data_IF_284515815924
#
_entry.id   IF_284515815924
#
_cell.length_a   1.000
_cell.length_b   1.000
_cell.length_c   1.000
_cell.angle_alpha   90.00
_cell.angle_beta   90.00
_cell.angle_gamma   90.00
#
_symmetry.space_group_name_H-M   'P 1'
#
loop_
_entity.id
_entity.type
_entity.pdbx_description
1 polymer ?
#
# COMPACT_ATOMS: atom_id res chain seq x y z
N UNK A 1 9.88 -18.58 -11.93
CA UNK A 1 10.49 -19.15 -13.22
C UNK A 1 11.83 -20.17 -12.34
N UNK A 2 12.04 -19.23 -11.75
CA UNK A 2 14.18 -19.77 -11.35
C UNK A 2 14.00 -20.80 -10.70
N UNK A 3 12.71 -21.09 -9.76
CA UNK A 3 13.10 -22.30 -8.84
C UNK A 3 11.73 -23.42 -9.53
N UNK A 4 10.46 -22.72 -10.12
CA UNK A 4 9.73 -23.98 -10.65
C UNK A 4 9.94 -24.10 -12.14
N UNK A 5 10.45 -23.64 -12.93
CA UNK A 5 10.79 -23.40 -14.61
C UNK A 5 12.30 -22.97 -15.07
N UNK A 6 13.15 -23.82 -14.71
CA UNK A 6 14.51 -23.25 -14.79
C UNK A 6 14.90 -23.26 -15.93
N UNK A 7 14.49 -23.92 -17.00
CA UNK A 7 14.65 -24.23 -18.37
C UNK A 7 14.02 -23.20 -19.12
N UNK A 8 13.19 -22.13 -18.50
CA UNK A 8 12.87 -21.32 -19.79
C UNK A 8 13.57 -20.22 -19.16
N UNK A 9 14.41 -20.21 -18.78
CA UNK A 9 15.66 -19.00 -18.03
C UNK A 9 16.92 -19.17 -19.53
N UNK A 10 17.11 -20.60 -20.37
CA UNK A 10 17.96 -20.89 -21.36
C UNK A 10 17.98 -19.51 -22.39
N UNK A 11 16.28 -19.15 -22.87
CA UNK A 11 16.59 -18.53 -23.99
C UNK A 11 16.18 -17.06 -23.53
N UNK A 12 15.70 -16.71 -22.47
CA UNK A 12 15.81 -15.26 -21.86
C UNK A 12 16.99 -14.54 -21.94
N UNK A 13 17.41 -13.17 -22.32
CA UNK A 13 18.72 -12.62 -22.16
C UNK A 13 18.52 -11.94 -21.23
N UNK A 14 17.55 -11.35 -20.82
CA UNK A 14 17.43 -10.69 -19.10
C UNK A 14 15.22 -10.14 -18.96
N UNK A 15 15.96 -9.66 -17.91
CA UNK A 15 14.10 -9.14 -17.65
C UNK A 15 14.41 -7.64 -16.61
N UNK A 16 12.40 -7.46 -17.19
CA UNK A 16 12.73 -5.77 -16.44
C UNK A 16 11.38 -6.31 -15.59
N UNK A 17 12.20 -5.07 -14.29
CA UNK A 17 11.32 -5.19 -13.28
C UNK A 17 10.35 -4.00 -13.06
N UNK A 18 9.19 -3.76 -12.62
CA UNK A 18 8.40 -2.02 -12.69
C UNK A 18 8.00 -2.03 -10.98
N UNK A 19 7.69 -2.75 -10.24
CA UNK A 19 7.39 -3.74 -9.21
C UNK A 19 8.39 -2.96 -7.80
N UNK A 20 8.16 -2.45 -6.72
CA UNK A 20 9.07 -2.25 -5.74
C UNK A 20 9.43 -3.76 -5.16
N UNK A 21 8.56 -4.34 -4.92
CA UNK A 21 8.75 -5.18 -4.09
C UNK A 21 9.51 -6.57 -5.00
N UNK A 22 8.74 -6.17 -6.59
CA UNK A 22 9.72 -7.27 -7.24
C UNK A 22 11.43 -6.75 -7.43
N UNK A 23 11.83 -5.68 -7.63
CA UNK A 23 13.10 -5.20 -8.01
C UNK A 23 13.49 -5.54 -6.02
N UNK A 24 13.14 -5.72 -4.69
CA UNK A 24 13.55 -6.12 -3.56
C UNK A 24 13.92 -7.99 -3.46
N UNK A 25 13.39 -8.40 -3.72
CA UNK A 25 13.24 -9.69 -4.59
C UNK A 25 14.57 -10.13 -5.30
N UNK A 26 14.51 -8.94 -6.38
CA UNK A 26 15.47 -9.35 -7.59
C UNK A 26 17.21 -9.20 -6.64
N UNK A 27 17.35 -8.20 -5.66
CA UNK A 27 18.46 -7.54 -5.13
C UNK A 27 18.57 -8.84 -4.12
N UNK A 28 17.80 -9.10 -3.24
CA UNK A 28 17.92 -10.54 -2.59
C UNK A 28 18.76 -11.49 -3.61
N UNK A 29 17.92 -11.68 -4.56
CA UNK A 29 18.32 -13.03 -5.38
C UNK A 29 19.97 -13.11 -5.91
N UNK A 30 20.03 -11.47 -6.18
CA UNK A 30 21.84 -11.53 -6.91
C UNK A 30 22.31 -11.45 -5.40
N UNK A 31 21.95 -11.29 -4.11
CA UNK A 31 23.10 -11.23 -3.20
C UNK A 31 23.42 -12.77 -2.81
N UNK A 32 22.35 -13.24 -2.69
CA UNK A 32 22.19 -14.65 -2.71
C UNK A 32 23.07 -15.60 -3.77
N UNK A 33 23.12 -14.52 -5.02
CA UNK A 33 23.84 -15.29 -6.17
C UNK A 33 22.80 -16.37 -6.55
N UNK A 34 21.27 -16.05 -7.00
CA UNK A 34 20.48 -17.11 -7.35
C UNK A 34 19.62 -16.53 -8.43
N UNK A 35 20.38 -15.56 -8.95
CA UNK A 35 19.70 -14.65 -9.99
C UNK A 35 20.27 -15.07 -11.57
N UNK A 36 19.84 -15.41 -12.24
CA UNK A 36 20.16 -16.24 -13.30
C UNK A 36 20.33 -15.68 -14.70
N UNK A 37 19.95 -14.49 -14.67
CA UNK A 37 19.34 -13.85 -15.98
C UNK A 37 19.89 -12.16 -15.48
N UNK A 38 20.14 -11.48 -16.32
CA UNK A 38 20.56 -10.31 -16.01
C UNK A 38 18.79 -9.19 -15.73
N UNK A 39 18.38 -8.46 -14.69
CA UNK A 39 17.47 -7.62 -14.61
C UNK A 39 17.86 -6.41 -14.32
N UNK A 40 16.86 -5.61 -15.21
CA UNK A 40 16.69 -4.00 -15.37
C UNK A 40 15.68 -4.03 -14.16
N UNK A 41 15.95 -2.64 -13.46
CA UNK A 41 15.11 -2.34 -12.39
C UNK A 41 14.29 -0.68 -13.10
N UNK A 42 13.57 -1.13 -13.77
CA UNK A 42 12.34 -0.01 -14.39
C UNK A 42 11.68 0.86 -13.32
N UNK A 43 11.43 0.15 -12.18
CA UNK A 43 10.68 0.88 -11.14
C UNK A 43 10.66 1.87 -10.36
N UNK A 44 12.36 2.30 -10.45
CA UNK A 44 13.19 3.38 -9.85
C UNK A 44 13.21 4.05 -10.59
N UNK A 45 12.98 4.31 -12.63
CA UNK A 45 13.08 5.46 -13.12
C UNK A 45 12.31 6.25 -12.95
N UNK A 46 12.88 7.53 -12.90
CA UNK A 46 11.87 8.90 -12.64
C UNK A 46 10.47 8.71 -13.18
N UNK A 47 10.72 8.21 -14.47
CA UNK A 47 9.25 8.35 -14.91
C UNK A 47 8.48 7.08 -14.92
N UNK A 48 8.76 6.03 -14.21
CA UNK A 48 7.69 5.51 -13.28
C UNK A 48 7.96 5.84 -12.03
N UNK A 49 8.10 5.61 -11.25
CA UNK A 49 7.84 5.49 -10.00
C UNK A 49 6.89 6.92 -9.56
N UNK A 50 7.56 8.18 -10.26
CA UNK A 50 7.16 9.47 -10.10
C UNK A 50 6.33 9.95 -10.65
N UNK A 51 5.70 8.69 -11.60
CA UNK A 51 4.21 9.25 -12.22
C UNK A 51 3.19 7.62 -11.60
N UNK A 52 3.62 6.66 -11.87
CA UNK A 52 2.62 5.21 -12.32
C UNK A 52 2.30 5.28 -10.69
N UNK A 53 3.48 4.90 -10.02
CA UNK A 53 2.94 4.62 -8.32
C UNK A 53 2.35 6.01 -7.83
N UNK A 54 2.32 7.10 -7.70
CA UNK A 54 1.89 8.27 -7.64
C UNK A 54 0.36 9.03 -8.16
N UNK A 55 0.39 8.95 -9.92
CA UNK A 55 -0.87 9.51 -10.14
C UNK A 55 -1.68 8.27 -10.63
N UNK A 56 -1.37 6.74 -10.87
CA UNK A 56 -1.90 5.62 -10.93
C UNK A 56 -2.68 5.47 -9.71
N UNK A 57 -1.63 5.34 -8.55
CA UNK A 57 -2.19 4.83 -7.25
C UNK A 57 -3.39 6.50 -7.00
N UNK A 58 -3.25 7.47 -7.30
CA UNK A 58 -4.71 8.91 -7.02
C UNK A 58 -5.59 8.54 -7.95
N UNK A 59 -5.26 7.90 -9.01
CA UNK A 59 -6.56 7.34 -9.87
C UNK A 59 -7.40 6.37 -9.82
N UNK A 60 -6.73 5.28 -9.24
CA UNK A 60 -7.80 3.88 -8.64
C UNK A 60 -7.99 3.72 -7.50
N UNK A 61 -7.32 4.54 -6.20
CA UNK A 61 -7.74 3.68 -5.17
C UNK A 61 -9.13 4.56 -4.78
N UNK A 62 -9.48 5.48 -4.74
CA UNK A 62 -10.63 5.81 -4.98
C UNK A 62 -12.07 5.20 -5.73
N UNK A 63 -11.57 5.09 -7.07
CA UNK A 63 -12.56 4.20 -7.68
C UNK A 63 -12.26 3.00 -7.29
N UNK A 64 -11.57 2.31 -6.77
CA UNK A 64 -11.59 1.33 -6.23
C UNK A 64 -12.77 0.85 -4.78
N UNK A 65 -12.30 1.62 -4.15
CA UNK A 65 -13.31 1.74 -2.69
C UNK A 65 -14.59 2.16 -3.24
N UNK A 66 -14.99 2.76 -4.68
CA UNK A 66 -16.52 3.47 -4.49
C UNK A 66 -17.12 2.07 -5.29
N UNK A 67 -16.44 1.76 -6.41
CA UNK A 67 -16.75 -0.18 -6.70
C UNK A 67 -16.75 -0.91 -5.62
N UNK A 68 -16.27 -1.28 -4.54
CA UNK A 68 -16.54 -2.17 -3.79
C UNK A 68 -17.27 -2.41 -2.83
N UNK A 69 -17.80 -0.61 -2.41
CA UNK A 69 -18.56 -0.43 -1.02
C UNK A 69 -19.76 0.41 -1.26
N UNK A 70 -19.69 1.03 -2.01
CA UNK A 70 -21.08 2.51 -2.35
C UNK A 70 -20.87 3.28 -1.39
N UNK A 71 -19.68 3.73 -0.95
CA UNK A 71 -19.35 4.42 0.19
C UNK A 71 -19.04 6.07 -0.04
N UNK A 72 -19.55 7.08 0.49
CA UNK A 72 -19.27 8.56 -0.08
C UNK A 72 -18.34 8.64 0.72
N UNK A 73 -17.00 9.11 0.03
CA UNK A 73 -15.62 9.72 0.56
C UNK A 73 -16.28 11.04 1.56
N UNK A 74 -16.06 11.95 0.89
CA UNK A 74 -17.11 13.63 1.53
C UNK A 74 -17.51 13.27 2.79
N UNK A 75 -16.49 13.85 3.81
CA UNK A 75 -16.85 14.12 5.24
C UNK A 75 -16.39 12.78 6.18
N UNK A 76 -15.74 11.55 5.82
CA UNK A 76 -15.11 10.60 6.11
C UNK A 76 -14.06 10.92 6.41
N UNK A 77 -13.06 10.36 7.66
CA UNK A 77 -12.10 10.41 8.18
C UNK A 77 -10.97 9.22 7.61
N UNK A 78 -10.24 9.68 6.59
CA UNK A 78 -9.48 8.67 6.13
C UNK A 78 -8.09 8.41 6.32
N UNK A 79 -7.58 7.47 6.76
CA UNK A 79 -6.44 7.08 7.19
C UNK A 79 -5.39 6.31 6.11
N UNK A 80 -4.08 7.18 6.15
CA UNK A 80 -3.42 6.34 4.57
C UNK A 80 -1.85 6.20 5.49
N UNK A 81 -1.90 4.60 5.72
CA UNK A 81 -0.72 4.41 6.14
C UNK A 81 0.77 3.88 5.19
N UNK A 82 1.79 5.20 5.53
CA UNK A 82 2.53 5.39 4.40
C UNK A 82 2.43 6.19 3.47
N UNK A 83 3.43 7.33 3.44
CA UNK A 83 3.58 8.49 2.68
C UNK A 83 4.90 8.80 1.43
N UNK A 84 4.94 7.45 0.97
CA UNK A 84 5.87 7.05 -0.14
C UNK A 84 5.31 7.73 -1.34
N UNK A 85 5.13 7.70 -2.71
CA UNK A 85 4.71 7.80 -4.01
C UNK A 85 3.29 7.20 -3.87
N UNK A 86 3.15 6.09 -3.40
CA UNK A 86 1.63 5.64 -3.01
C UNK A 86 0.63 5.91 -2.43
N UNK A 87 1.68 6.34 -1.18
CA UNK A 87 0.50 6.93 -0.14
C UNK A 87 0.27 8.41 -0.48
N UNK A 88 1.35 8.90 -0.96
CA UNK A 88 1.19 10.66 -1.57
C UNK A 88 -0.04 10.46 -2.42
N UNK A 89 -0.12 9.78 -3.15
CA UNK A 89 -1.36 9.44 -4.49
C UNK A 89 -2.66 9.13 -3.82
N UNK A 90 -2.47 8.19 -2.75
CA UNK A 90 -3.60 8.15 -2.16
C UNK A 90 -4.20 9.46 -1.45
N UNK A 91 -3.48 9.43 -0.41
CA UNK A 91 -3.80 10.99 0.34
C UNK A 91 -4.51 12.36 -0.52
N UNK A 92 -3.80 12.57 -1.64
CA UNK A 92 -4.45 13.37 -2.68
C UNK A 92 -5.87 13.10 -3.16
N UNK A 93 -5.74 11.26 -3.58
CA UNK A 93 -7.01 11.09 -4.01
C UNK A 93 -8.04 11.40 -3.00
N UNK A 94 -8.12 11.11 -1.64
CA UNK A 94 -8.93 10.97 -0.75
C UNK A 94 -9.64 12.52 -0.37
N UNK A 95 -8.17 13.27 -0.78
CA UNK A 95 -8.78 14.19 0.15
C UNK A 95 -9.63 15.15 -1.06
N UNK A 96 -8.80 15.17 -2.18
CA UNK A 96 -10.10 15.80 -3.43
C UNK A 96 -11.24 15.49 -3.65
N UNK A 97 -11.84 14.10 -2.56
CA UNK A 97 -13.01 13.16 -2.86
C UNK A 97 -13.40 13.83 -1.63
N UNK A 98 -13.20 14.87 -0.71
CA UNK A 98 -13.89 15.33 0.27
C UNK A 98 -13.46 14.78 1.85
N UNK A 99 -12.94 13.81 1.82
CA UNK A 99 -12.06 13.07 2.94
C UNK A 99 -11.69 13.99 3.58
N UNK A 100 -11.36 14.05 4.99
CA UNK A 100 -10.44 14.12 6.03
C UNK A 100 -9.16 13.30 5.91
N UNK A 101 -8.51 13.64 5.49
CA UNK A 101 -7.00 12.49 6.10
C UNK A 101 -6.07 12.56 6.90
N UNK A 102 -5.96 12.17 7.50
CA UNK A 102 -4.70 11.08 8.40
C UNK A 102 -3.94 10.72 7.81
N UNK A 103 -2.52 10.93 8.18
CA UNK A 103 -1.35 9.88 7.94
C UNK A 103 -0.41 9.04 8.73
N UNK A 104 -0.28 8.16 8.77
CA UNK A 104 1.16 7.50 9.96
C UNK A 104 1.62 7.30 8.99
N UNK A 105 3.22 7.37 9.45
CA UNK A 105 4.24 7.26 8.72
C UNK A 105 5.66 7.22 9.77
N UNK A 106 6.40 5.64 9.53
CA UNK A 106 7.65 6.06 10.19
C UNK A 106 9.02 6.80 10.32
N UNK A 107 9.32 6.97 9.06
CA UNK A 107 10.36 7.78 8.42
C UNK A 107 10.00 9.18 8.79
N UNK A 108 10.54 9.77 9.30
CA UNK A 108 10.74 11.19 9.90
C UNK A 108 10.76 12.02 8.65
N UNK A 109 11.30 12.12 7.57
CA UNK A 109 11.32 12.64 6.06
C UNK A 109 9.55 12.81 5.83
N UNK A 110 9.53 11.56 5.53
CA UNK A 110 7.93 11.63 4.69
C UNK A 110 7.07 12.03 5.47
N UNK A 111 6.80 12.40 6.83
CA UNK A 111 6.51 11.99 7.52
C UNK A 111 6.32 13.68 8.07
N UNK A 112 7.25 14.71 8.24
CA UNK A 112 7.32 15.99 7.82
C UNK A 112 6.87 16.30 6.28
N UNK A 113 6.93 15.75 5.12
CA UNK A 113 6.56 16.33 4.11
C UNK A 113 4.94 16.27 4.21
N UNK A 114 4.21 15.24 5.06
CA UNK A 114 3.33 14.85 5.06
C UNK A 114 2.60 16.05 5.72
N UNK A 115 2.93 16.29 6.80
CA UNK A 115 2.54 17.33 7.49
C UNK A 115 2.78 18.82 6.87
N UNK A 116 3.67 19.15 6.06
CA UNK A 116 4.26 20.50 5.30
C UNK A 116 3.17 20.31 4.58
N UNK A 117 2.58 19.30 3.90
CA UNK A 117 1.29 19.32 2.75
C UNK A 117 0.16 19.23 3.44
N UNK A 118 0.37 19.86 4.70
CA UNK A 118 -1.23 20.02 5.65
C UNK A 118 -2.41 18.87 5.67
N UNK A 119 -1.48 17.67 6.27
CA UNK A 119 -2.01 16.36 6.82
C UNK A 119 -1.66 16.43 8.03
N UNK A 120 -2.55 15.56 8.95
CA UNK A 120 -2.03 15.60 10.42
C UNK A 120 -1.40 14.17 9.68
N UNK A 121 -0.45 14.08 11.40
CA UNK A 121 0.22 12.74 11.26
C UNK A 121 0.23 12.52 12.62
N UNK A 122 -0.29 10.71 12.51
CA UNK A 122 -0.52 10.56 13.57
C UNK A 122 -0.22 9.11 14.18
N UNK A 123 -0.12 8.51 14.90
CA UNK A 123 0.19 6.94 14.71
C UNK A 123 -1.14 6.12 15.02
N UNK A 124 -1.22 4.89 14.24
CA UNK A 124 -2.35 3.54 13.84
C UNK A 124 -2.74 3.79 15.52
N UNK A 125 -2.64 3.70 16.66
CA UNK A 125 -3.23 3.79 17.74
C UNK A 125 -4.37 4.93 17.48
N UNK A 126 -3.45 5.88 17.42
CA UNK A 126 -4.24 6.87 17.50
C UNK A 126 -5.36 7.18 16.22
N UNK A 127 -4.99 6.86 15.12
CA UNK A 127 -5.97 6.51 13.98
C UNK A 127 -7.14 5.92 14.21
N UNK A 128 -6.72 5.03 14.53
CA UNK A 128 -8.36 3.26 14.78
C UNK A 128 -9.50 4.02 15.51
N UNK A 129 -8.91 4.58 15.97
CA UNK A 129 -10.24 5.32 16.89
C UNK A 129 -11.18 6.13 16.18
N UNK A 130 -10.35 6.90 15.13
CA UNK A 130 -11.41 8.18 14.41
C UNK A 130 -11.47 7.81 13.15
N UNK A 131 -10.71 6.93 12.88
CA UNK A 131 -11.07 6.65 11.04
C UNK A 131 -12.14 5.85 10.91
N UNK A 132 -12.14 6.16 9.50
CA UNK A 132 -13.81 5.50 8.97
C UNK A 132 -13.17 4.46 7.91
N UNK A 133 -12.14 4.96 7.24
CA UNK A 133 -11.64 4.26 5.88
C UNK A 133 -10.41 4.26 6.04
N UNK A 134 -9.33 3.00 6.40
CA UNK A 134 -7.91 3.01 6.29
C UNK A 134 -7.23 1.98 5.20
N UNK A 135 -6.44 2.84 4.35
CA UNK A 135 -5.16 2.47 3.52
C UNK A 135 -4.18 1.91 3.81
N UNK A 136 -3.58 0.99 3.21
CA UNK A 136 -2.65 0.76 3.73
C UNK A 136 -1.72 0.86 2.73
N UNK A 137 -0.60 1.35 2.27
CA UNK A 137 0.29 1.67 1.41
C UNK A 137 1.98 1.70 1.59
N UNK A 138 2.68 0.78 2.13
CA UNK A 138 4.44 0.55 3.10
C UNK A 138 4.64 -0.14 2.27
N UNK A 139 4.04 -1.04 1.61
CA UNK A 139 4.85 -2.80 1.33
C UNK A 139 5.74 -3.78 2.45
N UNK A 140 4.91 -3.12 3.90
CA UNK A 140 5.23 -3.98 5.11
C UNK A 140 4.61 -4.86 5.15
N UNK A 141 4.78 -5.03 6.64
CA UNK A 141 4.22 -6.06 6.97
C UNK A 141 3.05 -5.79 8.59
N UNK A 142 2.44 -6.35 8.71
CA UNK A 142 1.57 -6.02 10.24
C UNK A 142 1.34 -4.60 10.66
N UNK A 143 0.87 -4.04 9.71
CA UNK A 143 0.94 -1.79 9.76
C UNK A 143 -0.66 -2.07 10.60
N UNK A 144 -1.61 -2.54 10.36
CA UNK A 144 -2.87 -2.92 10.51
C UNK A 144 -2.73 -3.93 11.07
N UNK A 145 -2.56 -4.10 12.67
CA UNK A 145 -2.99 -5.24 13.31
C UNK A 145 -4.17 -5.78 13.67
N UNK A 146 -4.61 -6.76 14.67
CA UNK A 146 -5.95 -6.95 15.23
C UNK A 146 -6.59 -6.21 16.56
N UNK A 147 -5.37 -5.48 17.66
CA UNK A 147 -5.39 -4.64 18.24
C UNK A 147 -5.95 -3.39 17.53
N UNK A 148 -5.24 -2.95 16.91
CA UNK A 148 -5.76 -1.48 16.01
C UNK A 148 -7.25 -1.44 15.35
N UNK A 149 -7.61 -3.05 14.88
CA UNK A 149 -9.31 -3.33 14.19
C UNK A 149 -10.26 -3.38 15.36
N UNK A 150 -9.59 -3.50 16.61
CA UNK A 150 -10.74 -3.89 17.72
C UNK A 150 -11.09 -2.26 18.37
N UNK A 151 -10.20 -1.76 17.94
CA UNK A 151 -10.44 -0.18 18.25
C UNK A 151 -11.09 0.72 17.13
N UNK A 152 -11.17 0.15 16.27
CA UNK A 152 -12.03 0.65 14.84
C UNK A 152 -13.50 0.83 15.26
N UNK A 153 -14.38 1.99 14.91
CA UNK A 153 -15.49 1.96 14.40
C UNK A 153 -16.06 1.17 13.85
N UNK A 154 -17.39 1.20 14.00
CA UNK A 154 -18.62 -0.21 13.55
C UNK A 154 -18.80 0.25 11.93
N UNK A 155 -18.42 -1.21 11.19
CA UNK A 155 -18.10 -0.49 9.70
C UNK A 155 -17.18 0.28 9.42
N UNK A 156 -15.79 0.13 9.89
CA UNK A 156 -14.80 0.87 9.54
C UNK A 156 -14.06 -0.32 8.30
N UNK A 157 -13.87 0.82 7.32
CA UNK A 157 -13.20 0.70 5.60
C UNK A 157 -11.53 -0.16 6.02
N UNK A 158 -11.42 -1.05 5.47
CA UNK A 158 -9.78 -1.38 5.31
C UNK A 158 -9.48 -1.93 4.18
N UNK A 159 -8.72 -0.87 3.30
CA UNK A 159 -8.48 -1.55 2.58
C UNK A 159 -6.56 -1.53 2.05
N UNK A 160 -5.99 -2.09 1.32
CA UNK A 160 -4.62 -2.18 0.57
C UNK A 160 -4.52 -1.82 -0.68
N UNK A 161 -3.65 -0.78 -1.11
CA UNK A 161 -3.32 -0.57 -2.59
C UNK A 161 -2.24 -0.95 -2.60
N UNK A 162 -1.49 -1.38 -1.47
CA UNK A 162 0.04 -1.84 -1.61
C UNK A 162 0.14 -3.31 -2.55
N UNK A 163 1.18 -4.05 -2.68
CA UNK A 163 1.82 -4.92 -3.30
C UNK A 163 1.37 -6.19 -2.59
N UNK A 164 1.78 -6.38 -1.02
CA UNK A 164 1.43 -7.31 -0.11
C UNK A 164 -0.09 -7.20 0.55
N UNK A 165 -0.56 -8.42 0.91
CA UNK A 165 -1.77 -8.67 1.65
C UNK A 165 -1.28 -8.88 3.24
N UNK A 166 0.11 -9.26 3.52
CA UNK A 166 0.40 -9.08 4.57
C UNK A 166 0.55 -7.59 5.71
N UNK A 167 0.07 -6.33 4.95
CA UNK A 167 0.34 -5.07 5.58
C UNK A 167 -0.84 -5.10 6.41
N UNK A 168 -1.68 -6.25 6.48
CA UNK A 168 -2.92 -6.42 7.10
C UNK A 168 -3.24 -7.57 7.77
N UNK A 169 -3.02 -7.86 9.20
CA UNK A 169 -3.34 -9.04 10.03
C UNK A 169 -4.95 -9.69 9.45
N UNK A 170 -4.97 -9.90 8.66
CA UNK A 170 -5.98 -11.10 8.29
C UNK A 170 -6.33 -12.15 8.81
N UNK A 171 -4.85 -12.87 8.93
CA UNK A 171 -5.12 -14.12 9.59
C UNK A 171 -5.92 -14.62 10.75
N UNK A 172 -5.84 -13.41 11.69
CA UNK A 172 -6.41 -13.09 13.16
C UNK A 172 -7.93 -13.05 12.78
N UNK A 173 -8.05 -12.60 11.91
CA UNK A 173 -9.70 -12.14 11.61
C UNK A 173 -10.61 -13.96 11.80
N UNK A 174 -9.75 -14.67 10.96
CA UNK A 174 -10.34 -15.88 11.25
C UNK A 174 -11.13 -16.86 12.50
N UNK A 175 -10.80 -16.41 13.60
CA UNK A 175 -11.65 -16.89 14.64
C UNK A 175 -12.66 -15.87 14.95
N UNK A 176 -12.99 -14.78 14.11
CA UNK A 176 -13.93 -14.24 14.16
C UNK A 176 -15.66 -14.55 12.96
N UNK A 177 -16.33 -14.10 13.59
CA UNK A 177 -17.62 -14.20 12.69
C UNK A 177 -17.57 -13.06 11.67
N UNK A 178 -17.52 -13.92 10.18
CA UNK A 178 -16.89 -12.83 8.69
C UNK A 178 -17.96 -13.63 7.55
N UNK A 179 -18.24 -13.17 6.74
CA UNK A 179 -19.21 -13.32 5.91
C UNK A 179 -18.11 -12.82 4.59
N UNK A 180 -18.11 -13.81 3.17
CA UNK A 180 -17.90 -13.01 2.13
C UNK A 180 -18.80 -12.66 1.23
N UNK A 181 -18.44 -11.43 0.42
CA UNK A 181 -19.16 -10.85 -0.32
C UNK A 181 -18.77 -10.78 -1.83
N UNK A 182 -19.32 -11.51 -2.58
CA UNK A 182 -18.52 -11.60 -4.24
C UNK A 182 -19.29 -10.73 -4.76
#
# INVERSE_FOLDING_TARGET
MHDKSPEMLKNIKGLSEETTTGVHRLYEMEKDNTLLVPAINVNDSVTKSKFDNLYGCRESLVDGIRRATDVMMSGKVAVVAGYGDVGKGSAASLRNAGARVLITEIDPICALQASMEGYEVVTMKNAAKNGDIFVTATGNCDVITLDHMRDMKDRAIICNIGHFDSEIEIAALKNFQWEEIK
#
